data_IF_406905511165
#
_entry.id   IF_406905511165
#
_cell.length_a   1.000
_cell.length_b   1.000
_cell.length_c   1.000
_cell.angle_alpha   90.00
_cell.angle_beta   90.00
_cell.angle_gamma   90.00
#
_symmetry.space_group_name_H-M   'P 1'
#
loop_
_entity.id
_entity.type
_entity.pdbx_description
1 polymer ?
#
# COMPACT_ATOMS: atom_id res chain seq x y z
N UNK A 1 -7.94 -3.49 -19.23
CA UNK A 1 -9.29 -4.54 -19.82
C UNK A 1 -9.22 -5.32 -21.01
N UNK A 2 -8.56 -5.14 -21.94
CA UNK A 2 -8.57 -6.10 -23.27
C UNK A 2 -7.50 -7.52 -23.01
N UNK A 3 -7.32 -7.99 -22.11
CA UNK A 3 -6.67 -9.32 -21.89
C UNK A 3 -7.65 -10.18 -21.79
N UNK A 4 -8.51 -9.68 -20.46
CA UNK A 4 -9.75 -10.42 -19.89
C UNK A 4 -10.36 -11.12 -20.50
N UNK A 5 -10.83 -10.62 -21.93
CA UNK A 5 -11.59 -10.72 -23.33
C UNK A 5 -10.85 -11.62 -24.62
N UNK A 6 -9.53 -11.35 -24.30
CA UNK A 6 -8.64 -12.67 -25.12
C UNK A 6 -8.47 -14.01 -24.76
N UNK A 7 -8.20 -13.88 -23.31
CA UNK A 7 -8.29 -15.32 -22.77
C UNK A 7 -9.24 -15.81 -21.49
N UNK A 8 -10.62 -15.74 -22.12
CA UNK A 8 -11.59 -16.47 -21.33
C UNK A 8 -11.69 -17.76 -20.67
N UNK A 9 -10.96 -18.36 -21.13
CA UNK A 9 -10.59 -19.90 -20.84
C UNK A 9 -9.12 -20.30 -20.21
N UNK A 10 -8.60 -21.43 -19.39
CA UNK A 10 -7.61 -22.03 -19.12
C UNK A 10 -6.32 -22.02 -20.01
N UNK A 11 -5.07 -21.25 -19.32
CA UNK A 11 -4.02 -21.72 -20.43
C UNK A 11 -3.49 -22.62 -20.08
N UNK A 12 -4.12 -24.09 -20.06
CA UNK A 12 -3.56 -25.14 -19.43
C UNK A 12 -3.34 -25.92 -20.79
N UNK A 13 -3.90 -25.34 -21.73
CA UNK A 13 -3.80 -26.01 -23.21
C UNK A 13 -3.16 -25.42 -24.38
N UNK A 14 -2.52 -23.84 -23.80
CA UNK A 14 -1.14 -22.95 -24.30
C UNK A 14 -0.29 -22.76 -23.48
N UNK A 15 -0.37 -23.09 -22.45
CA UNK A 15 0.54 -22.96 -21.33
C UNK A 15 0.81 -23.83 -20.26
N UNK A 16 1.27 -24.72 -20.00
CA UNK A 16 1.68 -25.67 -18.52
C UNK A 16 2.20 -24.93 -17.73
N UNK A 17 1.29 -24.41 -16.49
CA UNK A 17 1.98 -23.75 -15.32
C UNK A 17 3.19 -24.71 -14.51
N UNK A 18 4.59 -24.19 -14.25
CA UNK A 18 5.24 -24.52 -13.39
C UNK A 18 5.01 -26.08 -12.34
N UNK A 19 3.65 -25.36 -11.43
CA UNK A 19 3.07 -25.89 -10.57
C UNK A 19 2.08 -26.98 -11.34
N UNK A 20 2.25 -28.42 -10.44
CA UNK A 20 1.31 -29.27 -11.34
C UNK A 20 -0.30 -28.80 -10.53
N UNK A 21 0.21 -28.61 -9.21
CA UNK A 21 -1.04 -28.61 -8.40
C UNK A 21 -1.24 -26.92 -8.37
N UNK A 22 -0.67 -26.15 -9.34
CA UNK A 22 -1.06 -24.56 -9.23
C UNK A 22 -3.07 -24.49 -10.28
N UNK A 23 -3.44 -25.53 -10.83
CA UNK A 23 -4.91 -25.84 -11.66
C UNK A 23 -5.85 -25.86 -10.52
N UNK A 24 -6.64 -24.60 -10.35
CA UNK A 24 -7.95 -24.60 -9.89
C UNK A 24 -8.83 -25.23 -10.63
N UNK A 25 -9.88 -25.45 -10.29
CA UNK A 25 -11.20 -25.30 -10.95
C UNK A 25 -11.81 -23.79 -11.71
N UNK A 26 -11.75 -22.95 -10.62
CA UNK A 26 -11.74 -21.19 -11.07
C UNK A 26 -10.84 -20.98 -11.98
N UNK A 27 -9.64 -21.34 -12.01
CA UNK A 27 -8.83 -21.15 -12.77
C UNK A 27 -9.39 -21.60 -14.19
N UNK A 28 -9.75 -22.81 -14.50
CA UNK A 28 -9.95 -23.28 -15.77
C UNK A 28 -11.56 -22.75 -16.05
N UNK A 29 -12.32 -22.11 -15.54
CA UNK A 29 -13.79 -21.53 -15.39
C UNK A 29 -13.78 -20.14 -15.95
N UNK A 30 -12.58 -18.98 -15.05
CA UNK A 30 -12.78 -17.82 -14.52
C UNK A 30 -10.80 -17.54 -14.61
N UNK A 31 -10.65 -17.64 -15.50
CA UNK A 31 -9.17 -16.82 -15.12
C UNK A 31 -8.36 -15.62 -14.95
N UNK A 32 -9.55 -14.96 -15.52
CA UNK A 32 -9.46 -12.95 -14.74
C UNK A 32 -9.34 -13.11 -13.44
N UNK A 33 -10.65 -13.96 -13.05
CA UNK A 33 -10.60 -14.23 -11.47
C UNK A 33 -9.60 -14.43 -10.84
N UNK A 34 -8.94 -15.29 -11.30
CA UNK A 34 -7.63 -15.70 -10.52
C UNK A 34 -6.43 -14.69 -11.24
N UNK A 35 -6.42 -14.20 -11.74
CA UNK A 35 -5.27 -12.90 -12.14
C UNK A 35 -5.46 -12.09 -11.17
N UNK A 36 -7.18 -11.76 -11.05
CA UNK A 36 -7.27 -10.67 -9.62
C UNK A 36 -7.14 -10.64 -8.82
N UNK A 37 -7.61 -12.15 -8.21
CA UNK A 37 -6.68 -12.54 -7.02
C UNK A 37 -5.57 -12.86 -6.70
N UNK A 38 -4.69 -12.82 -7.23
CA UNK A 38 -3.11 -12.91 -7.48
C UNK A 38 -2.72 -11.77 -6.99
N UNK A 39 -3.34 -10.97 -8.13
CA UNK A 39 -2.93 -9.52 -7.57
C UNK A 39 -3.70 -9.16 -6.64
N UNK A 40 -4.35 -9.30 -5.70
CA UNK A 40 -5.10 -8.86 -4.70
C UNK A 40 -4.30 -8.80 -3.49
N UNK A 41 -3.93 -10.56 -3.45
CA UNK A 41 -2.94 -10.88 -2.94
C UNK A 41 -1.32 -10.00 -2.60
N UNK A 42 -0.97 -9.95 -4.16
CA UNK A 42 0.09 -9.37 -4.00
C UNK A 42 0.48 -7.73 -3.64
N UNK A 43 -0.69 -7.13 -3.73
CA UNK A 43 -1.25 -5.85 -3.32
C UNK A 43 -0.99 -6.05 -1.76
N UNK A 44 -1.68 -7.10 -1.35
CA UNK A 44 -2.11 -7.58 0.57
C UNK A 44 -0.24 -7.78 0.77
N UNK A 45 0.75 -8.62 0.43
CA UNK A 45 1.79 -8.60 0.56
C UNK A 45 2.62 -7.35 0.74
N UNK A 46 2.00 -6.52 -0.27
CA UNK A 46 3.18 -4.54 -0.40
C UNK A 46 2.45 -4.14 1.07
N UNK A 47 1.83 -4.55 1.54
CA UNK A 47 1.14 -3.67 3.10
C UNK A 47 1.98 -4.46 4.31
N UNK A 48 1.99 -5.42 3.75
CA UNK A 48 3.28 -6.58 5.17
C UNK A 48 4.81 -5.92 4.71
N UNK A 49 5.51 -5.63 3.30
CA UNK A 49 6.46 -5.64 3.30
C UNK A 49 6.46 -4.03 3.66
N UNK A 50 5.57 -3.26 3.69
CA UNK A 50 5.64 -1.60 4.37
C UNK A 50 5.64 -1.78 5.85
N UNK A 51 5.16 -2.21 6.47
CA UNK A 51 5.35 -2.67 7.79
C UNK A 51 6.33 -3.28 8.32
N UNK A 52 7.04 -4.09 7.20
CA UNK A 52 8.20 -4.46 8.02
C UNK A 52 9.31 -3.53 7.64
N UNK A 53 9.12 -2.68 6.42
CA UNK A 53 10.06 -1.67 6.26
C UNK A 53 10.32 -0.43 7.31
N UNK A 54 8.77 -0.11 7.87
CA UNK A 54 8.89 0.96 8.75
C UNK A 54 9.39 0.42 10.05
N UNK A 55 9.33 -0.43 10.66
CA UNK A 55 9.64 -1.50 11.95
C UNK A 55 11.37 -1.78 11.79
N UNK A 56 11.79 -2.03 10.37
CA UNK A 56 13.27 -1.91 10.23
C UNK A 56 13.72 -0.23 10.26
N UNK A 57 13.25 0.21 9.50
CA UNK A 57 13.56 2.05 9.66
C UNK A 57 13.49 2.73 10.67
N UNK A 58 12.36 2.40 11.66
CA UNK A 58 12.47 2.50 13.04
C UNK A 58 13.76 2.23 13.43
N UNK A 59 14.00 1.14 13.58
CA UNK A 59 15.19 0.17 14.67
C UNK A 59 16.65 0.39 13.77
N UNK A 60 16.37 1.40 12.55
CA UNK A 60 17.99 2.07 12.26
C UNK A 60 18.15 2.96 12.29
N UNK A 61 16.87 4.04 12.67
CA UNK A 61 17.33 5.30 12.60
C UNK A 61 16.92 6.11 14.00
N UNK A 62 16.51 4.64 15.01
CA UNK A 62 16.52 5.03 16.26
C UNK A 62 15.36 6.58 16.55
N UNK A 63 15.00 6.92 15.78
CA UNK A 63 13.26 8.08 15.55
C UNK A 63 12.23 7.18 15.86
N UNK A 64 11.40 8.01 16.78
CA UNK A 64 10.36 7.20 16.90
C UNK A 64 9.38 7.54 15.54
N UNK A 65 8.32 6.56 15.50
CA UNK A 65 7.84 6.17 14.73
C UNK A 65 6.62 7.29 14.48
N UNK A 66 6.04 7.59 15.44
CA UNK A 66 4.72 8.56 15.78
C UNK A 66 5.39 9.48 17.22
N UNK A 67 5.46 11.03 17.13
CA UNK A 67 6.43 11.98 17.76
C UNK A 67 4.95 12.80 18.04
N UNK A 68 5.28 13.65 19.36
CA UNK A 68 4.36 14.41 19.81
C UNK A 68 2.50 14.23 19.98
N UNK A 69 2.26 14.69 19.13
CA UNK A 69 0.56 14.68 19.35
C UNK A 69 -0.04 13.53 18.27
N UNK A 70 0.91 13.09 17.58
CA UNK A 70 0.83 11.92 16.81
C UNK A 70 0.48 10.15 18.12
N UNK A 71 1.40 10.52 18.90
CA UNK A 71 0.90 9.21 20.27
C UNK A 71 0.13 9.17 21.25
N UNK A 72 -1.13 10.09 20.71
CA UNK A 72 -2.45 10.20 21.43
C UNK A 72 -3.52 9.56 20.72
N UNK A 73 -3.05 9.04 19.17
CA UNK A 73 -3.63 8.71 18.35
C UNK A 73 -3.94 6.98 18.79
N UNK A 74 -5.42 6.59 18.61
CA UNK A 74 -5.75 4.94 18.78
C UNK A 74 -4.89 4.51 17.99
N UNK A 75 -4.47 2.76 18.52
CA UNK A 75 -3.48 2.24 17.94
C UNK A 75 -4.07 1.62 16.51
N UNK A 76 -5.00 1.80 16.58
CA UNK A 76 -5.43 1.09 15.10
C UNK A 76 -5.16 2.03 14.01
N UNK A 77 -5.29 3.33 14.24
CA UNK A 77 -4.77 4.34 13.27
C UNK A 77 -3.24 4.34 12.95
N UNK A 78 -2.38 4.34 14.07
CA UNK A 78 -1.20 4.01 13.92
C UNK A 78 -0.78 2.63 12.99
N UNK A 79 -1.61 1.66 13.29
CA UNK A 79 -1.41 0.26 13.11
C UNK A 79 -1.47 0.65 11.19
N UNK A 80 -2.69 1.12 11.17
CA UNK A 80 -3.08 1.63 9.69
C UNK A 80 -1.75 2.42 8.89
N UNK A 81 -1.72 3.88 9.60
CA UNK A 81 -0.71 4.15 9.10
C UNK A 81 1.06 3.39 8.73
N UNK A 82 1.14 2.16 9.73
CA UNK A 82 2.27 1.32 9.31
C UNK A 82 2.39 0.79 8.04
N UNK A 83 0.90 -0.06 7.59
CA UNK A 83 0.71 -0.81 7.19
C UNK A 83 0.57 0.02 5.57
N UNK A 84 -0.73 0.76 5.62
CA UNK A 84 -0.57 2.10 4.09
C UNK A 84 0.85 2.57 3.47
N UNK A 85 1.26 3.46 4.73
CA UNK A 85 2.06 4.75 4.97
C UNK A 85 3.90 4.23 4.73
N UNK A 86 3.94 5.59 4.53
CA UNK A 86 6.20 5.06 4.98
C UNK A 86 5.86 6.48 5.64
N UNK A 87 7.31 6.79 6.41
CA UNK A 87 7.72 7.85 7.27
C UNK A 87 8.61 8.61 5.69
N UNK A 88 8.57 9.84 5.23
CA UNK A 88 9.11 10.02 3.90
C UNK A 88 9.52 11.76 4.46
N UNK A 89 10.25 12.22 4.00
CA UNK A 89 11.11 13.57 4.36
C UNK A 89 10.07 14.56 3.22
N UNK A 90 9.65 15.83 3.31
CA UNK A 90 8.73 16.97 2.97
C UNK A 90 9.11 17.27 1.31
N UNK A 91 10.65 16.97 1.40
CA UNK A 91 11.13 17.39 0.23
C UNK A 91 10.91 16.03 -1.30
N UNK A 92 10.77 15.02 -0.59
CA UNK A 92 10.50 13.48 -1.68
C UNK A 92 8.79 13.83 -1.63
N UNK A 93 7.73 14.23 -1.10
CA UNK A 93 7.09 14.65 -1.26
C UNK A 93 6.44 15.71 -2.08
N UNK A 94 7.22 16.64 -2.14
CA UNK A 94 7.34 17.73 -3.06
C UNK A 94 7.42 17.10 -4.55
N UNK A 95 8.40 16.45 -4.61
CA UNK A 95 9.09 15.88 -5.97
C UNK A 95 8.17 14.72 -6.19
N UNK A 96 7.47 14.11 -5.93
CA UNK A 96 6.71 13.08 -6.00
C UNK A 96 5.10 13.08 -6.36
N UNK A 97 4.99 13.25 -7.08
CA UNK A 97 3.06 13.46 -7.40
C UNK A 97 2.51 12.07 -6.92
N UNK A 98 3.06 11.02 -7.09
CA UNK A 98 2.26 9.88 -6.87
C UNK A 98 2.47 9.60 -5.56
N UNK A 99 3.03 10.04 -4.13
CA UNK A 99 2.98 10.02 -2.85
C UNK A 99 1.71 10.94 -2.50
N UNK A 100 1.13 10.44 -1.36
CA UNK A 100 0.10 11.66 -0.84
C UNK A 100 0.45 11.74 0.53
N UNK A 101 -0.17 12.63 1.61
CA UNK A 101 0.27 13.01 2.75
C UNK A 101 -0.70 12.34 3.81
N UNK A 102 -0.28 11.26 4.61
CA UNK A 102 -1.01 11.40 5.53
C UNK A 102 -1.46 11.77 7.24
N UNK A 103 -0.74 12.94 6.93
CA UNK A 103 -0.12 14.03 8.58
C UNK A 103 -1.36 15.07 7.90
N UNK A 104 -2.38 15.33 8.57
CA UNK A 104 -2.95 16.64 8.48
C UNK A 104 -2.60 17.72 9.71
N UNK A 105 -2.68 19.03 9.36
CA UNK A 105 -2.45 19.57 10.83
C UNK A 105 -3.66 20.87 11.37
N UNK A 106 -3.91 20.28 12.25
CA UNK A 106 -5.14 21.20 12.90
C UNK A 106 -4.57 22.29 13.87
N UNK A 107 -5.23 23.50 13.81
CA UNK A 107 -4.71 24.30 14.63
C UNK A 107 -6.10 24.50 15.89
N UNK A 108 -5.56 23.86 17.44
CA UNK A 108 -6.57 23.99 18.03
C UNK A 108 -6.74 25.20 18.37
N UNK A 109 -7.69 25.91 19.08
CA UNK A 109 -8.35 27.33 19.20
C UNK A 109 -7.22 28.09 20.08
N UNK A 110 -6.23 27.23 21.05
CA UNK A 110 -5.53 27.46 21.59
C UNK A 110 -3.87 27.58 20.86
N UNK A 111 -4.19 27.77 19.70
CA UNK A 111 -2.61 27.78 18.48
C UNK A 111 -2.26 27.11 19.03
N UNK A 112 -2.28 25.79 19.54
CA UNK A 112 -1.19 24.76 19.52
C UNK A 112 -1.67 23.45 18.29
N UNK A 113 -0.84 23.32 17.72
CA UNK A 113 -0.87 22.47 16.24
C UNK A 113 -0.62 20.98 16.75
N UNK A 114 -1.45 20.60 16.55
CA UNK A 114 -2.13 18.80 16.44
C UNK A 114 -1.43 18.55 15.33
N UNK A 115 -1.05 17.30 15.20
CA UNK A 115 -0.58 16.50 13.79
C UNK A 115 -1.68 14.94 14.07
N UNK A 116 -2.04 15.07 13.19
CA UNK A 116 -3.90 14.01 12.98
C UNK A 116 -3.24 12.70 11.96
N UNK A 117 -3.23 11.62 11.87
CA UNK A 117 -3.40 10.93 10.76
C UNK A 117 -4.91 10.59 10.39
N UNK A 118 -4.65 11.34 9.10
CA UNK A 118 -5.91 11.63 8.22
C UNK A 118 -5.68 10.02 7.21
N UNK A 119 -6.38 9.29 7.14
CA UNK A 119 -6.11 7.89 6.47
C UNK A 119 -7.38 7.94 5.29
N UNK A 120 -8.14 9.41 5.21
CA UNK A 120 -9.03 9.44 3.89
C UNK A 120 -8.88 11.02 3.79
N UNK A 121 -8.22 11.44 2.46
CA UNK A 121 -7.80 12.39 1.89
C UNK A 121 -8.99 13.73 2.03
N UNK A 122 -9.10 14.94 2.84
CA UNK A 122 -10.62 15.48 2.44
C UNK A 122 -10.36 16.04 1.02
N UNK A 123 -11.84 16.36 0.68
CA UNK A 123 -11.66 16.79 -0.89
C UNK A 123 -10.90 18.01 -1.16
N UNK A 124 -9.87 18.26 -0.37
CA UNK A 124 -8.68 19.58 -0.14
C UNK A 124 -8.26 19.06 -1.07
N UNK A 125 -7.01 19.74 -1.90
CA UNK A 125 -6.12 19.31 -3.03
C UNK A 125 -4.88 19.27 -2.24
N UNK A 126 -4.53 17.88 -2.75
CA UNK A 126 -2.97 17.68 -2.52
C UNK A 126 -2.19 18.96 -2.14
N UNK A 127 -1.82 19.65 -3.27
CA UNK A 127 -0.82 20.55 -2.87
C UNK A 127 -1.09 21.67 -1.87
N UNK A 128 -2.34 21.61 -1.48
CA UNK A 128 -2.81 23.02 -0.45
C UNK A 128 -2.15 22.38 1.04
N UNK A 129 -2.47 20.54 0.97
CA UNK A 129 -2.06 20.27 2.36
C UNK A 129 -0.74 19.86 2.14
N UNK A 130 -0.19 19.97 1.07
CA UNK A 130 1.76 19.75 1.07
C UNK A 130 1.93 20.92 1.34
N UNK A 131 1.30 21.98 0.88
CA UNK A 131 2.00 23.76 1.17
C UNK A 131 2.03 23.77 2.45
N UNK A 132 0.92 23.68 3.17
CA UNK A 132 0.97 23.61 4.70
C UNK A 132 1.62 23.01 5.80
N UNK A 133 1.87 21.57 5.12
CA UNK A 133 2.82 20.98 5.86
C UNK A 133 3.99 21.49 5.57
N UNK A 134 4.61 22.09 4.35
CA UNK A 134 5.86 22.74 4.23
C UNK A 134 5.84 23.96 4.49
N UNK A 135 5.05 24.46 5.46
CA UNK A 135 5.21 26.01 6.06
C UNK A 135 5.32 25.52 7.06
N UNK A 136 4.87 25.02 8.03
CA UNK A 136 4.80 24.28 9.32
C UNK A 136 6.66 23.85 9.25
N UNK A 137 6.87 22.89 8.53
CA UNK A 137 8.37 22.44 8.28
C UNK A 137 9.48 23.77 7.94
N UNK A 138 9.40 24.31 7.30
CA UNK A 138 10.16 25.45 6.83
C UNK A 138 10.09 26.23 8.52
N UNK A 139 9.23 26.44 8.93
CA UNK A 139 9.46 26.99 10.49
C UNK A 139 9.85 26.70 11.63
N UNK A 140 10.15 25.56 11.22
CA UNK A 140 10.82 24.63 12.37
C UNK A 140 10.01 24.07 13.63
N UNK A 141 8.87 24.18 13.82
CA UNK A 141 7.69 23.82 14.48
C UNK A 141 7.27 22.09 14.38
N UNK A 142 7.88 21.76 13.35
CA UNK A 142 8.15 20.36 13.08
C UNK A 142 9.27 19.45 12.23
N UNK A 143 9.45 18.64 12.88
CA UNK A 143 10.13 17.46 12.39
C UNK A 143 10.31 17.49 10.26
N UNK A 144 10.79 17.47 9.72
CA UNK A 144 11.11 17.19 8.38
C UNK A 144 10.56 15.93 7.83
N UNK A 145 10.27 15.11 8.56
CA UNK A 145 9.42 13.75 8.15
C UNK A 145 8.45 13.31 8.53
N UNK A 146 7.51 13.19 7.11
CA UNK A 146 6.32 13.31 7.74
C UNK A 146 5.58 11.60 6.85
N UNK A 147 4.59 11.21 7.53
CA UNK A 147 3.66 10.30 7.26
C UNK A 147 3.29 10.53 5.75
N UNK A 148 3.27 9.45 4.61
CA UNK A 148 2.93 9.41 3.31
C UNK A 148 2.82 7.84 2.89
N UNK A 149 1.69 7.86 2.01
CA UNK A 149 1.04 7.39 1.23
C UNK A 149 1.34 7.04 0.53
N UNK A 150 2.26 5.51 -0.50
CA UNK A 150 2.92 5.66 -1.98
C UNK A 150 1.38 5.11 -2.45
N UNK A 151 0.87 6.00 -3.37
CA UNK A 151 -0.12 5.67 -4.55
C UNK A 151 -0.25 4.56 -5.77
N UNK A 152 0.38 3.66 -5.14
CA UNK A 152 0.96 2.49 -6.33
C UNK A 152 -0.35 1.94 -7.35
N UNK A 153 -0.23 2.17 -8.40
CA UNK A 153 -1.48 1.76 -8.82
C UNK A 153 -2.04 0.44 -9.13
N UNK A 154 -3.61 0.32 -8.48
CA UNK A 154 -3.90 -1.62 -8.88
C UNK A 154 -3.57 -1.87 -10.15
N UNK A 155 -3.33 -1.16 -11.13
CA UNK A 155 -2.94 -1.64 -12.58
C UNK A 155 -1.56 -2.84 -12.55
N UNK A 156 -0.92 -2.54 -11.48
CA UNK A 156 0.84 -2.70 -11.48
C UNK A 156 0.29 -4.48 -10.72
N UNK A 157 -0.60 -4.25 -9.96
CA UNK A 157 -0.31 -5.62 -9.44
C UNK A 157 -1.27 -6.85 -9.69
N UNK A 158 -2.73 -6.01 -10.85
CA UNK A 158 -3.22 -6.89 -11.86
C UNK A 158 -2.28 -7.52 -12.75
N UNK A 159 -1.33 -6.44 -13.03
CA UNK A 159 -0.12 -6.97 -14.38
C UNK A 159 0.68 -8.35 -13.68
N UNK A 160 1.00 -8.05 -12.42
CA UNK A 160 1.89 -8.67 -11.88
C UNK A 160 0.67 -10.50 -11.70
N UNK A 161 -0.15 -9.94 -11.14
CA UNK A 161 -1.01 -11.03 -10.95
C UNK A 161 -0.92 -11.71 -12.37
N UNK A 162 -1.15 -11.47 -13.28
CA UNK A 162 -1.67 -12.17 -15.05
C UNK A 162 0.19 -12.92 -15.05
N UNK A 163 0.96 -12.18 -14.78
CA UNK A 163 2.26 -12.85 -15.07
C UNK A 163 2.50 -14.27 -13.98
N UNK A 164 1.74 -13.99 -12.79
CA UNK A 164 2.21 -15.07 -11.70
C UNK A 164 1.22 -16.12 -12.25
N UNK A 165 0.04 -15.48 -12.47
CA UNK A 165 -1.22 -16.71 -12.86
C UNK A 165 -0.36 -17.72 -14.18
N UNK A 166 -0.14 -16.83 -15.10
CA UNK A 166 0.69 -17.43 -15.79
C UNK A 166 1.59 -19.15 -15.64
N UNK A 167 2.58 -18.33 -14.57
CA UNK A 167 3.82 -19.03 -14.30
C UNK A 167 3.28 -19.95 -13.24
N UNK A 168 2.43 -19.59 -12.63
CA UNK A 168 2.24 -20.69 -11.22
C UNK A 168 0.67 -20.62 -10.90
N UNK A 169 0.10 -20.40 -11.91
CA UNK A 169 -1.78 -20.21 -11.25
C UNK A 169 -1.98 -20.23 -10.48
N UNK A 170 -3.08 -20.58 -9.77
CA UNK A 170 -3.71 -20.31 -8.37
C UNK A 170 -3.36 -20.13 -7.36
N UNK A 171 -2.59 -19.11 -6.93
CA UNK A 171 -1.76 -18.65 -5.43
C UNK A 171 -2.57 -19.29 -4.28
N UNK A 172 -3.91 -19.07 -4.24
CA UNK A 172 -4.67 -19.45 -3.02
C UNK A 172 -4.68 -20.51 -3.14
N UNK A 173 -5.41 -21.04 -4.16
CA UNK A 173 -5.45 -22.22 -4.32
C UNK A 173 -4.45 -23.33 -4.05
N UNK A 174 -3.25 -23.38 -4.26
CA UNK A 174 -1.62 -23.41 -4.04
C UNK A 174 -1.82 -23.89 -2.56
N UNK A 175 -2.16 -22.57 -1.78
CA UNK A 175 -1.98 -22.31 -0.66
C UNK A 175 -2.84 -23.44 0.48
N UNK A 176 -3.89 -22.68 0.04
CA UNK A 176 -4.92 -23.97 0.59
C UNK A 176 -4.55 -25.22 0.05
N UNK A 177 -4.65 -26.08 -0.72
CA UNK A 177 -4.50 -27.43 -0.82
C UNK A 177 -3.15 -27.92 -0.06
N UNK A 178 -2.25 -27.25 0.09
CA UNK A 178 -1.19 -27.43 0.98
C UNK A 178 -1.22 -27.12 2.80
N UNK A 179 -2.02 -26.59 2.62
CA UNK A 179 -2.66 -26.82 4.44
C UNK A 179 -3.71 -27.97 4.67
N UNK A 180 -4.44 -28.48 3.21
CA UNK A 180 -5.16 -29.74 3.68
C UNK A 180 -4.92 -31.09 2.94
N UNK A 181 -3.97 -31.29 3.00
CA UNK A 181 -2.75 -32.28 2.86
C UNK A 181 -2.26 -32.47 4.16
#
# INVERSE_FOLDING_TARGET
MCIALALPFSTGTVFQPLVPSGVSPLSEILFPLVIFSNGVLLAAATGLYLLFYNVYWHTKSKRKLFEGTLSHEPLGKRLLAMITGRRTPISELKEKWHVYPMEDIEENSEGKLTRNIVVIPRDEGRDEIVERLSAVVDSGKITAYVWATPGLPMLIFITLGLVVSLLFGDLIWIMLSSVLV
#
